data_IF_515330901141
#
_entry.id   IF_515330901141
#
_cell.length_a   1.000
_cell.length_b   1.000
_cell.length_c   1.000
_cell.angle_alpha   90.00
_cell.angle_beta   90.00
_cell.angle_gamma   90.00
#
_symmetry.space_group_name_H-M   'P 1'
#
loop_
_entity.id
_entity.type
_entity.pdbx_description
1 polymer ?
#
# COMPACT_ATOMS: atom_id res chain seq x y z
N UNK A 1 60.19 -63.18 14.85
CA UNK A 1 59.45 -62.29 14.04
C UNK A 1 60.13 -60.77 14.85
N UNK A 2 60.54 -59.79 14.62
CA UNK A 2 61.38 -58.92 15.14
C UNK A 2 60.94 -58.12 15.50
N UNK A 3 60.50 -57.25 16.79
CA UNK A 3 59.46 -56.19 17.73
C UNK A 3 59.41 -55.16 16.74
N UNK A 4 60.56 -54.26 15.88
CA UNK A 4 60.85 -53.43 15.59
C UNK A 4 59.98 -53.33 14.31
N UNK A 5 59.27 -55.10 13.92
CA UNK A 5 58.76 -54.81 12.44
C UNK A 5 57.25 -54.83 12.85
N UNK A 6 57.29 -55.51 14.01
CA UNK A 6 55.34 -55.42 14.73
C UNK A 6 54.87 -53.54 14.81
N UNK A 7 55.99 -52.99 15.58
CA UNK A 7 56.09 -51.46 15.92
C UNK A 7 55.73 -50.34 14.75
N UNK A 8 56.43 -51.00 13.98
CA UNK A 8 56.39 -49.95 12.46
C UNK A 8 55.37 -50.51 11.63
N UNK A 9 54.36 -51.37 11.80
CA UNK A 9 53.19 -51.88 11.28
C UNK A 9 51.88 -51.50 11.96
N UNK A 10 52.45 -51.25 13.66
CA UNK A 10 50.85 -50.97 13.86
C UNK A 10 51.12 -49.61 14.08
N UNK A 11 52.42 -48.43 13.99
CA UNK A 11 52.66 -46.72 13.46
C UNK A 11 52.14 -46.84 12.68
N UNK A 12 52.40 -47.78 11.41
CA UNK A 12 51.92 -47.42 10.00
C UNK A 12 50.34 -47.43 9.96
N UNK A 13 49.68 -48.11 10.91
CA UNK A 13 48.49 -48.66 10.68
C UNK A 13 47.65 -47.55 11.19
N UNK A 14 48.64 -46.98 12.53
CA UNK A 14 47.47 -45.43 13.39
C UNK A 14 47.83 -44.71 11.84
N UNK A 15 48.91 -44.57 11.20
CA UNK A 15 49.37 -43.25 11.05
C UNK A 15 48.24 -43.44 9.67
N UNK A 16 48.12 -44.34 9.08
CA UNK A 16 47.23 -44.32 7.93
C UNK A 16 45.48 -44.41 8.57
N UNK A 17 45.14 -44.34 9.44
CA UNK A 17 43.74 -44.80 10.13
C UNK A 17 43.57 -43.20 10.86
N UNK A 18 44.84 -42.34 10.97
CA UNK A 18 44.65 -41.18 11.72
C UNK A 18 44.44 -40.57 10.27
N UNK A 19 44.97 -40.67 9.13
CA UNK A 19 45.23 -40.20 7.63
C UNK A 19 43.86 -40.07 6.77
N UNK A 20 43.23 -41.48 6.93
CA UNK A 20 41.94 -41.39 6.31
C UNK A 20 40.78 -40.93 7.32
N UNK A 21 40.80 -40.69 8.45
CA UNK A 21 39.88 -39.95 9.33
C UNK A 21 40.41 -38.62 9.18
N UNK A 22 41.03 -38.14 8.48
CA UNK A 22 41.70 -36.70 8.74
C UNK A 22 41.35 -36.05 7.05
N UNK A 23 41.29 -37.22 5.79
CA UNK A 23 40.97 -36.61 4.73
C UNK A 23 39.18 -37.23 4.48
N UNK A 24 38.50 -38.08 5.04
CA UNK A 24 37.22 -37.81 5.42
C UNK A 24 36.69 -36.70 6.12
N UNK A 25 37.23 -36.41 7.06
CA UNK A 25 37.09 -35.37 7.99
C UNK A 25 37.13 -33.74 7.22
N UNK A 26 38.16 -33.85 6.33
CA UNK A 26 38.41 -32.86 5.26
C UNK A 26 37.49 -32.77 4.35
N UNK A 27 37.01 -33.92 3.42
CA UNK A 27 35.95 -33.79 3.00
C UNK A 27 34.45 -33.65 3.16
N UNK A 28 34.39 -34.37 4.31
CA UNK A 28 32.82 -33.63 5.11
C UNK A 28 32.71 -32.29 5.53
N UNK A 29 33.92 -31.12 6.02
CA UNK A 29 33.84 -30.05 6.33
C UNK A 29 34.20 -29.43 5.09
N UNK A 30 35.15 -29.48 3.81
CA UNK A 30 34.66 -28.91 2.60
C UNK A 30 33.19 -29.21 2.02
N UNK A 31 32.92 -30.32 2.11
CA UNK A 31 31.07 -30.49 1.79
C UNK A 31 30.18 -29.58 2.66
N UNK A 32 30.71 -29.20 3.60
CA UNK A 32 29.59 -28.83 4.55
C UNK A 32 29.56 -27.05 4.28
N UNK A 33 31.14 -26.76 4.19
CA UNK A 33 31.27 -25.01 3.74
C UNK A 33 31.01 -24.99 2.69
N UNK A 34 30.87 -25.60 1.81
CA UNK A 34 29.67 -25.77 0.48
C UNK A 34 28.71 -25.10 0.57
N UNK A 35 27.78 -26.51 1.41
CA UNK A 35 26.77 -26.62 1.60
C UNK A 35 26.69 -24.95 2.34
N UNK A 36 27.05 -24.51 3.26
CA UNK A 36 26.99 -23.32 4.28
C UNK A 36 27.02 -22.06 2.80
N UNK A 37 28.40 -22.02 2.41
CA UNK A 37 27.67 -21.08 0.99
C UNK A 37 27.26 -21.13 0.30
N UNK A 38 26.21 -22.31 -0.22
CA UNK A 38 25.13 -22.35 -1.07
C UNK A 38 24.01 -21.89 -0.39
N UNK A 39 24.07 -22.12 0.69
CA UNK A 39 22.93 -21.16 1.33
C UNK A 39 22.85 -19.67 1.43
N UNK A 40 24.42 -19.92 2.53
CA UNK A 40 24.44 -18.16 2.11
C UNK A 40 23.93 -17.12 1.44
N UNK A 41 24.51 -17.50 -0.06
CA UNK A 41 24.31 -17.17 -1.40
C UNK A 41 22.16 -17.42 -1.57
N UNK A 42 22.03 -18.78 -1.91
CA UNK A 42 20.51 -18.40 -1.76
C UNK A 42 20.26 -17.41 -0.87
N UNK A 43 19.93 -17.15 0.15
CA UNK A 43 19.12 -16.47 1.77
C UNK A 43 19.87 -15.38 1.24
N UNK A 44 20.56 -14.74 1.01
CA UNK A 44 21.16 -13.26 -0.15
C UNK A 44 20.39 -12.69 -1.14
N UNK A 45 19.96 -13.93 -2.22
CA UNK A 45 19.88 -13.66 -3.50
C UNK A 45 17.99 -13.51 -2.89
N UNK A 46 17.54 -14.51 -2.11
CA UNK A 46 16.07 -14.30 -1.58
C UNK A 46 16.12 -12.81 -1.15
N UNK A 47 17.34 -12.13 -0.05
CA UNK A 47 16.79 -10.82 0.23
C UNK A 47 17.30 -9.95 -0.56
N UNK A 48 18.17 -9.95 -1.32
CA UNK A 48 18.29 -8.82 -2.92
C UNK A 48 16.91 -8.40 -3.26
N UNK A 49 16.44 -9.93 -3.90
CA UNK A 49 15.05 -9.71 -5.04
C UNK A 49 13.75 -9.70 -3.87
N UNK A 50 14.03 -9.92 -2.33
CA UNK A 50 12.85 -9.82 -1.49
C UNK A 50 13.14 -8.29 -1.26
N UNK A 51 14.03 -7.24 -1.03
CA UNK A 51 14.32 -5.96 -0.55
C UNK A 51 13.79 -4.91 -1.74
N UNK A 52 14.16 -5.46 -3.17
CA UNK A 52 13.39 -4.73 -4.29
C UNK A 52 12.15 -5.10 -4.72
N UNK A 53 11.28 -6.02 -4.47
CA UNK A 53 10.03 -6.27 -4.41
C UNK A 53 9.26 -5.80 -3.42
N UNK A 54 9.70 -5.36 -1.85
CA UNK A 54 9.44 -4.68 -0.92
C UNK A 54 9.47 -3.12 -1.25
N UNK A 55 10.70 -2.63 -1.83
CA UNK A 55 11.02 -1.53 -2.09
C UNK A 55 10.02 -0.77 -3.44
N UNK A 56 9.40 -1.95 -4.22
CA UNK A 56 8.14 -1.37 -5.06
C UNK A 56 7.08 -1.38 -4.70
N UNK A 57 6.77 -2.63 -3.91
CA UNK A 57 4.92 -1.93 -3.38
C UNK A 57 4.88 -0.95 -2.25
N UNK A 58 6.13 -0.59 -1.54
CA UNK A 58 6.86 0.57 -0.66
C UNK A 58 6.16 1.79 -1.48
N UNK A 59 6.91 2.08 -2.94
CA UNK A 59 6.95 2.90 -3.32
C UNK A 59 5.74 2.88 -4.22
N UNK A 60 5.09 2.23 -5.05
CA UNK A 60 3.71 2.43 -5.03
C UNK A 60 2.57 2.48 -4.36
N UNK A 61 3.01 1.87 -3.27
CA UNK A 61 2.06 2.22 -2.08
C UNK A 61 2.22 3.83 -1.49
N UNK A 62 2.86 4.57 -1.79
CA UNK A 62 3.65 5.73 -0.53
C UNK A 62 3.06 7.21 -1.81
N UNK A 63 3.23 6.26 -3.40
CA UNK A 63 2.80 7.54 -4.36
C UNK A 63 1.15 7.50 -4.32
N UNK A 64 0.19 6.25 -4.29
CA UNK A 64 -0.70 6.72 -4.30
C UNK A 64 -1.64 7.32 -3.23
N UNK A 65 -0.76 7.00 -1.49
CA UNK A 65 -0.99 7.10 -0.33
C UNK A 65 -1.10 9.17 -0.63
N UNK A 66 -0.02 9.19 -1.18
CA UNK A 66 0.68 11.16 -1.16
C UNK A 66 -0.79 12.01 -1.81
N UNK A 67 -1.22 11.24 -2.76
CA UNK A 67 -2.43 12.54 -3.47
C UNK A 67 -3.53 12.22 -2.70
N UNK A 68 -3.53 12.11 -1.32
CA UNK A 68 -4.86 12.16 -0.39
C UNK A 68 -3.93 13.13 0.51
N UNK A 69 -2.43 13.26 0.43
CA UNK A 69 -1.80 14.49 0.90
C UNK A 69 -2.26 15.95 0.45
N UNK A 70 -2.07 15.35 -0.79
CA UNK A 70 -1.27 16.73 -1.91
C UNK A 70 -2.99 17.46 -2.01
N UNK A 71 -3.89 16.88 -2.38
CA UNK A 71 -5.43 17.29 -2.34
C UNK A 71 -6.56 16.40 -1.93
N UNK A 72 -8.02 16.87 -2.05
CA UNK A 72 -9.13 15.87 -1.74
C UNK A 72 -9.74 16.22 -2.87
N UNK A 73 -11.35 15.93 -3.02
CA UNK A 73 -11.96 14.91 -4.17
C UNK A 73 -11.17 14.59 -5.27
N UNK A 74 -10.46 13.39 -5.00
CA UNK A 74 -9.86 12.59 -6.09
C UNK A 74 -10.66 12.38 -7.16
N UNK A 75 -10.76 12.36 -8.34
CA UNK A 75 -11.55 11.93 -9.46
C UNK A 75 -10.72 10.58 -9.92
N UNK A 76 -11.69 9.83 -10.86
CA UNK A 76 -10.70 8.36 -11.42
C UNK A 76 -9.97 8.82 -11.97
N UNK A 77 -9.71 9.84 -12.91
CA UNK A 77 -8.40 10.55 -13.72
C UNK A 77 -6.92 10.27 -13.11
N UNK A 78 -6.89 10.97 -11.70
CA UNK A 78 -6.06 11.21 -11.32
C UNK A 78 -5.55 10.25 -10.27
N UNK A 79 -6.42 9.30 -9.69
CA UNK A 79 -6.40 7.65 -9.11
C UNK A 79 -6.03 6.78 -9.59
N UNK A 80 -6.31 5.93 -10.91
CA UNK A 80 -5.96 5.56 -11.66
C UNK A 80 -4.58 4.84 -12.10
N UNK A 81 -3.51 5.44 -12.31
CA UNK A 81 -2.55 5.24 -12.72
C UNK A 81 -1.65 4.87 -11.64
N UNK A 82 -1.97 5.44 -10.76
CA UNK A 82 -1.75 4.58 -9.04
C UNK A 82 -2.27 3.62 -8.53
N UNK A 83 -3.17 3.68 -8.56
CA UNK A 83 -4.15 2.60 -8.52
C UNK A 83 -3.86 0.95 -8.81
N UNK A 84 -3.70 1.17 -10.19
CA UNK A 84 -3.17 0.28 -10.94
C UNK A 84 -1.62 -0.41 -10.23
N UNK A 85 -1.00 0.40 -10.51
CA UNK A 85 0.83 0.31 -10.23
C UNK A 85 0.74 -0.25 -8.76
N UNK A 86 -0.11 -0.09 -7.94
CA UNK A 86 0.17 -0.49 -6.70
C UNK A 86 -0.56 -1.81 -6.71
N UNK A 87 -1.96 -2.19 -7.54
CA UNK A 87 -2.10 -3.59 -7.36
C UNK A 87 -1.24 -4.31 -8.58
N UNK A 88 -0.67 -4.04 -9.44
CA UNK A 88 0.65 -4.55 -10.25
C UNK A 88 1.94 -5.08 -8.95
N UNK A 89 2.23 -4.28 -8.04
CA UNK A 89 3.10 -4.61 -7.21
C UNK A 89 2.79 -5.61 -5.82
N UNK A 90 1.62 -5.25 -5.78
CA UNK A 90 1.08 -6.65 -5.18
C UNK A 90 0.88 -7.80 -5.43
N UNK A 91 0.81 -7.76 -7.00
CA UNK A 91 1.17 -9.15 -7.71
C UNK A 91 2.59 -9.55 -7.61
N UNK A 92 3.60 -8.44 -7.92
CA UNK A 92 4.72 -8.83 -7.94
C UNK A 92 5.44 -9.77 -6.69
N UNK A 93 5.00 -8.91 -5.48
CA UNK A 93 5.48 -9.46 -4.05
C UNK A 93 4.48 -10.63 -3.63
N UNK A 94 3.51 -10.84 -3.99
CA UNK A 94 2.70 -12.01 -4.38
C UNK A 94 3.31 -13.11 -4.45
N UNK A 95 4.19 -12.91 -6.29
CA UNK A 95 5.08 -13.73 -6.74
C UNK A 95 6.68 -14.32 -5.92
N UNK A 96 6.68 -13.32 -5.37
CA UNK A 96 8.30 -13.11 -5.06
C UNK A 96 7.55 -13.98 -3.50
N UNK A 97 6.98 -14.14 -2.50
CA UNK A 97 6.35 -14.63 -1.60
C UNK A 97 6.68 -16.49 -1.92
N UNK A 98 5.25 -16.61 -2.80
CA UNK A 98 6.18 -18.22 -3.47
C UNK A 98 7.08 -18.51 -4.25
N UNK A 99 8.50 -18.06 -4.10
CA UNK A 99 9.38 -18.18 -4.25
C UNK A 99 10.19 -18.31 -2.84
N UNK A 100 10.03 -17.53 -1.91
CA UNK A 100 9.99 -17.61 -0.73
C UNK A 100 9.76 -19.20 -0.21
N UNK A 101 8.13 -19.72 -0.64
CA UNK A 101 7.44 -20.60 0.15
C UNK A 101 8.44 -21.68 -0.24
N UNK A 102 9.27 -21.94 -1.35
CA UNK A 102 9.90 -22.92 -1.64
C UNK A 102 11.80 -23.02 -1.40
N UNK A 103 12.25 -21.82 -1.13
CA UNK A 103 13.44 -22.26 -0.83
C UNK A 103 14.17 -21.44 0.95
N UNK A 104 12.96 -20.47 1.08
CA UNK A 104 13.00 -19.25 2.42
C UNK A 104 12.57 -20.38 4.07
N UNK A 105 12.94 -19.88 4.74
CA UNK A 105 12.96 -20.52 6.31
C UNK A 105 11.03 -19.92 6.36
N UNK A 106 10.58 -20.96 7.53
CA UNK A 106 9.28 -20.89 7.86
C UNK A 106 8.59 -19.36 8.36
N UNK A 107 10.06 -18.97 9.58
CA UNK A 107 9.93 -17.51 9.63
C UNK A 107 9.62 -16.36 8.86
N UNK A 108 10.54 -16.60 7.51
CA UNK A 108 10.54 -15.55 6.49
C UNK A 108 8.87 -15.47 5.83
N UNK A 109 9.11 -16.53 5.63
CA UNK A 109 7.45 -16.65 4.70
C UNK A 109 6.12 -16.24 5.52
N UNK A 110 6.09 -16.75 6.94
CA UNK A 110 5.06 -16.03 8.13
C UNK A 110 4.76 -15.05 7.99
N UNK A 111 6.28 -14.13 8.05
CA UNK A 111 6.28 -12.65 8.23
C UNK A 111 6.09 -11.75 6.90
N UNK A 112 6.37 -12.61 5.56
CA UNK A 112 6.03 -12.37 4.25
C UNK A 112 4.62 -11.96 4.22
N UNK A 113 3.68 -13.18 4.51
CA UNK A 113 2.43 -13.74 4.10
C UNK A 113 2.36 -12.18 4.94
N UNK A 114 2.10 -11.89 6.50
CA UNK A 114 1.58 -11.36 7.44
C UNK A 114 1.99 -9.20 6.63
N UNK A 115 2.99 -9.26 5.99
CA UNK A 115 3.16 -8.04 5.37
C UNK A 115 2.24 -7.52 4.22
N UNK A 116 2.14 -8.77 3.18
CA UNK A 116 1.44 -8.98 2.50
C UNK A 116 0.24 -8.31 2.90
N UNK A 117 -0.44 -9.18 4.00
CA UNK A 117 -1.85 -9.28 4.17
C UNK A 117 -2.33 -7.51 4.26
N UNK A 118 -1.10 -6.71 5.42
CA UNK A 118 -1.66 -5.53 5.88
C UNK A 118 -1.78 -4.59 4.50
N UNK A 119 -0.42 -4.77 3.52
CA UNK A 119 -0.73 -4.20 1.96
C UNK A 119 -2.45 -4.57 1.40
N UNK A 120 -3.00 -5.68 1.17
CA UNK A 120 -3.80 -5.64 1.14
C UNK A 120 -5.02 -5.16 1.44
N UNK A 121 -4.79 -5.65 3.18
CA UNK A 121 -6.14 -4.23 4.08
C UNK A 121 -5.95 -2.88 3.39
N UNK A 122 -4.68 -2.24 3.37
CA UNK A 122 -4.95 -1.11 2.80
C UNK A 122 -5.47 -1.18 1.21
N UNK A 123 -4.76 -1.73 0.36
CA UNK A 123 -5.20 -1.63 -1.09
C UNK A 123 -6.94 -1.55 -1.07
N UNK A 124 -7.63 -2.63 -0.28
CA UNK A 124 -8.99 -3.16 -0.49
C UNK A 124 -9.88 -1.45 -0.41
N UNK A 125 -9.42 -1.28 0.91
CA UNK A 125 -9.71 0.51 1.37
C UNK A 125 -9.34 1.39 0.19
N UNK A 126 -7.91 1.77 -0.53
CA UNK A 126 -8.01 2.41 -1.53
C UNK A 126 -8.93 2.09 -2.77
N UNK A 127 -8.98 0.84 -3.08
CA UNK A 127 -10.09 0.41 -3.98
C UNK A 127 -11.48 0.60 -4.22
N UNK A 128 -11.85 0.45 -2.67
CA UNK A 128 -13.30 1.01 -2.35
C UNK A 128 -13.41 2.31 -2.59
N UNK A 129 -12.61 3.27 -2.29
CA UNK A 129 -12.37 4.97 -2.63
C UNK A 129 -12.55 4.85 -4.34
N UNK A 130 -11.29 4.53 -5.05
CA UNK A 130 -11.33 4.59 -6.32
C UNK A 130 -12.60 4.01 -7.31
N UNK A 131 -13.55 2.65 -6.59
CA UNK A 131 -14.93 2.83 -7.08
C UNK A 131 -15.96 3.96 -6.62
N UNK A 132 -15.65 4.43 -5.36
CA UNK A 132 -16.78 5.21 -4.91
C UNK A 132 -16.20 6.50 -6.04
N UNK A 133 -15.03 7.24 -6.49
CA UNK A 133 -14.95 8.08 -7.34
C UNK A 133 -15.49 8.02 -8.92
N UNK A 134 -15.73 6.62 -9.19
CA UNK A 134 -16.30 6.40 -10.48
C UNK A 134 -17.65 6.61 -9.79
N UNK A 135 -18.10 6.38 -9.21
CA UNK A 135 -19.69 6.11 -8.85
C UNK A 135 -19.75 8.11 -8.93
N UNK A 136 -19.26 8.82 -8.38
CA UNK A 136 -19.62 10.45 -8.26
C UNK A 136 -19.39 10.42 -9.70
N UNK A 137 -18.19 10.38 -10.68
CA UNK A 137 -18.28 10.56 -11.93
C UNK A 137 -19.10 10.21 -13.06
N UNK A 138 -19.74 8.54 -12.57
CA UNK A 138 -21.09 8.79 -13.02
C UNK A 138 -22.09 9.38 -12.60
N UNK A 139 -22.45 9.90 -11.54
CA UNK A 139 -23.51 10.39 -11.34
C UNK A 139 -23.05 12.06 -11.60
N UNK A 140 -22.28 12.20 -12.03
CA UNK A 140 -21.92 13.86 -12.41
C UNK A 140 -22.49 13.69 -13.98
N UNK A 141 -21.87 12.72 -15.12
CA UNK A 141 -21.97 12.31 -16.46
C UNK A 141 -23.68 12.23 -16.73
N UNK A 142 -24.55 11.64 -15.50
CA UNK A 142 -25.76 11.46 -15.75
C UNK A 142 -26.56 12.56 -15.12
N UNK A 143 -26.12 13.86 -14.61
CA UNK A 143 -26.23 15.29 -13.82
C UNK A 143 -26.95 15.99 -15.62
N UNK A 144 -25.16 16.09 -16.24
CA UNK A 144 -24.72 16.83 -17.47
C UNK A 144 -25.86 16.23 -18.81
N UNK A 145 -26.29 15.03 -18.78
CA UNK A 145 -27.36 14.35 -19.46
C UNK A 145 -28.85 14.80 -19.92
N UNK A 146 -29.47 15.34 -18.40
CA UNK A 146 -30.73 15.94 -18.32
C UNK A 146 -30.66 17.25 -18.98
N UNK A 147 -31.44 17.09 -19.48
CA UNK A 147 -32.36 18.55 -20.51
C UNK A 147 -33.04 19.58 -20.10
N UNK A 148 -33.71 18.91 -19.05
CA UNK A 148 -34.54 19.92 -18.40
C UNK A 148 -34.63 20.15 -17.21
N UNK A 149 -33.28 21.21 -16.98
CA UNK A 149 -32.54 21.54 -15.50
C UNK A 149 -33.60 22.05 -14.43
N UNK A 150 -35.35 22.37 -14.47
CA UNK A 150 -36.12 22.59 -14.01
C UNK A 150 -36.68 21.52 -13.71
N UNK A 151 -36.32 20.00 -14.13
CA UNK A 151 -37.54 18.72 -13.85
C UNK A 151 -36.97 18.76 -12.49
N UNK A 152 -37.80 18.03 -11.70
CA UNK A 152 -37.79 17.02 -10.61
C UNK A 152 -36.30 16.01 -10.76
N UNK A 153 -36.64 15.74 -11.54
CA UNK A 153 -35.25 14.39 -11.72
C UNK A 153 -33.81 15.17 -12.32
N UNK A 154 -33.71 16.65 -12.64
CA UNK A 154 -32.42 17.44 -12.56
C UNK A 154 -32.12 17.33 -10.98
N UNK A 155 -33.03 18.10 -10.25
CA UNK A 155 -33.24 18.35 -8.85
C UNK A 155 -32.71 16.52 -8.05
N UNK A 156 -33.00 15.69 -8.19
CA UNK A 156 -32.92 14.13 -7.85
C UNK A 156 -31.51 13.87 -7.98
N UNK A 157 -30.97 13.92 -9.16
CA UNK A 157 -29.74 13.77 -9.78
C UNK A 157 -28.65 14.44 -8.90
N UNK A 158 -29.10 15.87 -8.50
CA UNK A 158 -28.16 16.92 -8.66
C UNK A 158 -27.81 16.87 -7.11
N UNK A 159 -28.71 16.37 -6.20
CA UNK A 159 -29.07 16.24 -4.80
C UNK A 159 -27.96 14.70 -4.17
N UNK A 160 -28.27 13.69 -5.82
CA UNK A 160 -27.71 12.70 -5.54
C UNK A 160 -25.81 12.54 -5.57
N UNK A 161 -25.68 13.82 -6.21
CA UNK A 161 -24.24 14.08 -6.74
C UNK A 161 -23.48 14.55 -5.38
N UNK A 162 -24.57 15.38 -4.77
CA UNK A 162 -23.99 15.96 -3.73
C UNK A 162 -24.05 15.08 -2.66
N UNK A 163 -24.94 14.64 -2.68
CA UNK A 163 -24.83 13.33 -1.06
C UNK A 163 -23.40 12.36 -1.62
N UNK A 164 -22.95 11.84 -2.57
CA UNK A 164 -22.29 11.29 -3.13
C UNK A 164 -20.57 11.86 -3.11
N UNK A 165 -20.81 13.04 -3.34
CA UNK A 165 -19.21 13.75 -3.08
C UNK A 165 -18.94 14.15 -1.71
N UNK A 166 -19.99 14.45 -0.67
CA UNK A 166 -19.47 14.20 0.64
C UNK A 166 -19.35 13.48 1.39
N UNK A 167 -19.65 11.78 1.05
CA UNK A 167 -19.82 10.74 1.48
C UNK A 167 -18.13 10.30 0.74
N UNK A 168 -17.52 11.02 -0.32
CA UNK A 168 -16.42 10.34 -1.01
C UNK A 168 -15.30 11.25 -0.20
N UNK A 169 -16.09 12.91 0.19
CA UNK A 169 -14.74 13.35 1.02
C UNK A 169 -14.70 13.13 3.01
N UNK A 170 -15.86 12.40 3.35
CA UNK A 170 -15.61 11.84 4.34
C UNK A 170 -14.85 10.84 4.51
N UNK A 171 -14.97 9.96 3.26
CA UNK A 171 -13.79 8.28 3.09
C UNK A 171 -12.61 9.04 2.97
N UNK A 172 -11.95 9.85 2.08
CA UNK A 172 -10.51 10.20 2.20
C UNK A 172 -9.97 10.80 3.41
N UNK A 173 -10.72 11.44 4.20
CA UNK A 173 -10.33 12.19 5.63
C UNK A 173 -10.34 10.72 6.38
N UNK A 174 -10.66 9.99 6.14
CA UNK A 174 -11.11 8.89 7.31
C UNK A 174 -9.45 8.03 6.89
N UNK A 175 -9.27 8.03 5.13
CA UNK A 175 -8.39 7.21 4.46
C UNK A 175 -7.04 8.11 4.91
N UNK A 176 -6.62 9.02 5.23
CA UNK A 176 -5.60 10.04 5.18
C UNK A 176 -5.04 9.52 6.59
N UNK A 177 -6.04 9.46 7.61
CA UNK A 177 -5.34 9.31 9.25
C UNK A 177 -5.68 7.67 9.09
N UNK A 178 -6.14 6.73 8.83
CA UNK A 178 -5.97 5.92 9.22
C UNK A 178 -4.86 4.81 8.66
N UNK A 179 -4.76 5.05 7.15
CA UNK A 179 -3.53 4.63 6.06
C UNK A 179 -1.78 5.49 7.00
N UNK A 180 -1.97 6.75 6.61
CA UNK A 180 -0.88 7.39 7.26
C UNK A 180 -0.34 7.19 8.92
N UNK A 181 -1.21 7.11 9.69
CA UNK A 181 -1.06 7.41 10.87
C UNK A 181 -1.20 6.11 11.74
N UNK A 182 -1.47 5.12 11.36
CA UNK A 182 -1.84 3.84 12.47
C UNK A 182 -1.31 2.81 11.32
N UNK A 183 -1.97 2.83 10.12
CA UNK A 183 -1.46 1.22 9.33
C UNK A 183 0.11 1.23 8.21
N UNK A 184 0.85 3.03 7.81
CA UNK A 184 1.85 2.70 7.76
C UNK A 184 3.07 2.38 8.49
N UNK A 185 2.59 2.41 10.00
CA UNK A 185 3.87 2.32 10.91
C UNK A 185 3.71 0.58 11.58
N UNK A 186 2.94 -0.10 10.73
CA UNK A 186 2.40 -1.32 11.28
C UNK A 186 3.14 -2.03 10.45
N UNK A 187 2.89 -1.60 9.01
CA UNK A 187 3.73 -1.96 7.45
C UNK A 187 5.07 -1.99 8.11
N UNK A 188 5.32 -1.17 8.11
CA UNK A 188 7.06 -0.65 8.05
C UNK A 188 8.02 -1.08 9.44
N UNK A 189 6.81 -1.31 10.64
CA UNK A 189 7.58 -2.52 11.40
C UNK A 189 7.59 -3.91 11.27
N UNK A 190 6.53 -4.79 10.49
CA UNK A 190 6.72 -6.03 9.63
C UNK A 190 7.64 -6.00 8.93
N UNK A 191 8.10 -4.94 7.72
CA UNK A 191 9.17 -5.24 7.08
C UNK A 191 10.41 -5.13 7.61
N UNK A 192 11.04 -4.39 8.71
CA UNK A 192 12.04 -4.35 9.77
C UNK A 192 11.87 -6.21 10.45
N UNK A 193 10.86 -6.77 10.77
CA UNK A 193 10.95 -7.85 11.25
C UNK A 193 11.02 -8.74 10.04
N UNK A 194 10.84 -8.77 9.02
CA UNK A 194 10.75 -9.76 8.18
C UNK A 194 12.88 -9.79 7.80
N UNK A 195 13.02 -8.49 7.77
CA UNK A 195 14.60 -7.74 7.84
C UNK A 195 15.17 -8.77 8.44
N UNK A 196 14.98 -8.58 9.62
CA UNK A 196 15.44 -9.64 10.74
C UNK A 196 15.79 -11.08 10.18
N UNK A 197 14.73 -11.51 9.92
CA UNK A 197 14.79 -13.38 9.67
C UNK A 197 15.87 -13.02 8.69
N UNK A 198 15.96 -12.76 7.48
CA UNK A 198 17.05 -12.76 6.65
C UNK A 198 17.88 -12.37 7.38
N UNK A 199 18.92 -11.10 7.97
CA UNK A 199 20.04 -10.93 9.15
C UNK A 199 20.10 -12.52 9.94
N UNK A 200 19.11 -13.00 10.33
CA UNK A 200 19.12 -14.57 11.12
C UNK A 200 19.84 -15.71 10.23
N UNK A 201 18.64 -15.85 9.15
CA UNK A 201 19.76 -16.51 8.13
C UNK A 201 21.36 -16.41 7.92
N UNK A 202 21.49 -15.08 7.79
CA UNK A 202 22.48 -14.77 7.52
C UNK A 202 23.99 -14.40 8.43
N UNK A 203 23.09 -14.82 9.63
CA UNK A 203 24.63 -14.69 11.23
C UNK A 203 24.54 -13.68 11.03
N UNK A 204 24.26 -12.44 10.99
CA UNK A 204 24.25 -10.78 11.27
C UNK A 204 23.41 -10.61 12.71
N UNK A 205 24.05 -10.21 12.92
CA UNK A 205 22.82 -9.53 14.60
C UNK A 205 21.95 -8.29 14.24
N UNK A 206 20.81 -7.95 14.63
CA UNK A 206 19.75 -7.18 14.70
C UNK A 206 20.45 -5.83 14.62
N UNK A 207 19.86 -4.54 13.87
CA UNK A 207 20.64 -3.52 14.30
C UNK A 207 19.60 -2.89 14.92
N UNK A 208 20.26 -1.54 15.91
CA UNK A 208 19.28 -1.02 16.88
C UNK A 208 18.01 -0.44 16.23
N UNK A 209 17.81 0.16 14.74
CA UNK A 209 16.76 0.50 14.17
C UNK A 209 15.93 -0.63 14.36
N UNK A 210 15.98 -1.85 13.68
CA UNK A 210 15.23 -3.03 13.57
C UNK A 210 14.65 -3.45 15.01
N UNK A 211 15.77 -3.51 16.04
CA UNK A 211 15.02 -4.04 17.29
C UNK A 211 14.10 -2.91 17.87
N UNK A 212 14.17 -1.79 17.51
CA UNK A 212 13.35 -0.41 18.10
C UNK A 212 12.06 -0.49 17.53
N UNK A 213 11.76 -0.83 15.93
CA UNK A 213 10.81 -0.74 15.36
C UNK A 213 9.98 -2.50 15.79
N UNK A 214 10.82 -3.41 16.22
CA UNK A 214 9.70 -4.68 16.40
C UNK A 214 9.64 -4.58 17.21
N UNK A 215 9.93 -3.75 18.60
CA UNK A 215 9.73 -3.89 20.06
C UNK A 215 8.67 -3.27 20.32
N UNK A 216 8.14 -2.10 19.33
CA UNK A 216 6.65 -0.99 19.48
C UNK A 216 5.80 -1.34 18.16
N UNK A 217 5.88 -2.81 17.32
CA UNK A 217 4.61 -3.62 16.57
C UNK A 217 3.57 -4.08 17.52
N UNK A 218 3.69 -4.41 19.00
CA UNK A 218 2.65 -4.28 19.40
C UNK A 218 1.35 -3.44 20.32
N UNK A 219 2.48 -2.15 19.89
CA UNK A 219 1.43 -0.82 20.44
C UNK A 219 1.22 -0.36 19.35
N UNK A 220 2.03 -0.21 18.22
CA UNK A 220 1.59 -0.43 16.99
C UNK A 220 0.01 -0.88 16.16
N UNK A 221 0.14 -2.22 16.58
CA UNK A 221 -0.38 -3.26 15.83
C UNK A 221 -2.29 -2.68 16.93
N UNK A 222 -1.99 -2.47 18.24
CA UNK A 222 -2.91 -2.11 19.16
C UNK A 222 -3.67 -0.35 18.73
N UNK A 223 -2.71 0.55 18.57
CA UNK A 223 -3.07 1.80 18.03
C UNK A 223 -3.41 1.78 16.52
N UNK A 224 -3.55 0.59 15.77
CA UNK A 224 -4.06 0.61 14.28
C UNK A 224 -5.50 -0.36 14.62
N UNK A 225 -5.43 -1.43 15.24
CA UNK A 225 -7.16 -2.15 15.13
C UNK A 225 -8.50 -1.23 16.33
N UNK A 226 -7.38 0.06 17.19
CA UNK A 226 -8.52 0.41 17.86
C UNK A 226 -8.66 1.86 17.28
N UNK A 227 -8.72 2.05 16.45
CA UNK A 227 -8.74 3.71 15.65
C UNK A 227 -10.09 3.05 15.02
N UNK A 228 -10.67 4.81 16.07
CA UNK A 228 -11.73 5.64 15.69
C UNK A 228 -11.72 6.61 14.64
N UNK A 229 -12.51 6.83 13.40
CA UNK A 229 -12.90 8.17 12.65
C UNK A 229 -13.81 8.94 13.13
N UNK A 230 -13.64 9.90 14.25
CA UNK A 230 -15.39 10.76 14.57
C UNK A 230 -15.21 11.59 13.19
N UNK A 231 -16.88 11.31 12.60
CA UNK A 231 -16.76 11.72 11.44
C UNK A 231 -17.06 13.92 11.67
N UNK A 232 -16.66 14.38 11.17
CA UNK A 232 -16.76 15.97 10.91
C UNK A 232 -17.81 16.67 10.77
N UNK A 233 -18.75 17.54 11.33
CA UNK A 233 -19.16 18.14 10.75
C UNK A 233 -18.90 19.04 9.12
N UNK A 234 -17.89 19.43 9.40
CA UNK A 234 -17.54 20.06 7.89
C UNK A 234 -16.77 19.58 7.55
N UNK A 235 -17.30 18.65 6.30
CA UNK A 235 -15.94 17.27 5.77
C UNK A 235 -15.02 17.82 4.91
N UNK A 236 -15.27 19.65 4.22
CA UNK A 236 -14.82 19.68 3.11
C UNK A 236 -13.50 20.77 3.88
N UNK A 237 -14.02 21.35 4.35
CA UNK A 237 -13.37 22.61 5.63
C UNK A 237 -11.93 21.49 5.91
N UNK A 238 -12.26 20.48 6.54
CA UNK A 238 -11.42 19.49 7.63
C UNK A 238 -10.79 18.60 6.41
N UNK A 239 -11.20 18.46 4.89
CA UNK A 239 -9.95 17.96 4.13
C UNK A 239 -9.13 19.15 3.45
N UNK A 240 -9.66 20.36 3.47
CA UNK A 240 -8.54 21.25 3.36
C UNK A 240 -7.61 21.11 4.33
N UNK A 241 -7.84 21.10 5.42
CA UNK A 241 -6.63 21.28 6.52
C UNK A 241 -6.09 19.92 7.15
N UNK A 242 -6.25 18.78 6.69
CA UNK A 242 -6.48 17.98 7.60
C UNK A 242 -4.70 16.99 7.18
N UNK A 243 -3.48 17.72 6.15
CA UNK A 243 -2.41 17.92 7.09
C UNK A 243 -1.96 18.60 8.07
N UNK A 244 -2.71 19.44 8.65
CA UNK A 244 -2.19 19.92 9.55
C UNK A 244 -3.20 20.44 10.84
N UNK A 245 -3.72 19.08 10.76
CA UNK A 245 -5.19 18.98 12.11
C UNK A 245 -5.19 17.20 12.40
N UNK A 246 -5.23 17.36 13.95
CA UNK A 246 -5.59 15.94 14.02
C UNK A 246 -6.78 15.29 13.90
N UNK A 247 -6.94 13.72 13.65
CA UNK A 247 -8.65 13.43 13.56
C UNK A 247 -9.31 13.96 15.04
N UNK A 248 -8.78 14.10 15.89
CA UNK A 248 -10.06 14.10 17.10
C UNK A 248 -9.95 15.93 16.94
N UNK A 249 -9.75 16.77 16.02
CA UNK A 249 -9.94 18.19 16.41
C UNK A 249 -11.41 18.47 16.32
N UNK A 250 -12.18 19.21 17.06
CA UNK A 250 -13.18 19.88 16.79
C UNK A 250 -13.27 21.02 16.41
N UNK A 251 -13.84 21.81 15.67
CA UNK A 251 -14.29 23.38 15.94
C UNK A 251 -15.47 23.79 16.49
N UNK A 252 -15.28 24.68 17.59
CA UNK A 252 -15.89 24.99 18.81
C UNK A 252 -16.04 26.75 18.62
N UNK A 253 -17.11 27.43 18.95
CA UNK A 253 -17.13 28.59 18.77
C UNK A 253 -18.39 28.94 17.97
N UNK A 254 -18.50 30.13 16.85
CA UNK A 254 -19.05 30.79 15.89
C UNK A 254 -18.40 30.31 14.54
N UNK A 255 -19.47 29.24 14.16
CA UNK A 255 -18.89 28.42 12.67
C UNK A 255 -19.48 29.31 11.40
N UNK A 256 -19.43 29.99 11.36
CA UNK A 256 -20.76 30.68 10.50
C UNK A 256 -19.85 30.60 8.83
N UNK A 257 -18.23 31.13 9.20
CA UNK A 257 -17.17 31.49 8.59
C UNK A 257 -16.78 30.36 7.88
N UNK A 258 -17.00 29.16 8.76
CA UNK A 258 -16.51 27.41 8.32
C UNK A 258 -17.31 26.90 7.48
N UNK A 259 -18.90 27.19 8.07
CA UNK A 259 -19.77 26.39 7.23
C UNK A 259 -19.65 27.14 5.85
N UNK A 260 -19.75 28.81 5.73
CA UNK A 260 -20.00 29.34 4.38
C UNK A 260 -18.62 28.67 3.64
N UNK A 261 -17.31 28.41 3.76
CA UNK A 261 -16.24 28.52 3.21
C UNK A 261 -16.43 26.49 2.76
N UNK A 262 -16.84 25.74 3.96
CA UNK A 262 -16.88 24.64 3.18
C UNK A 262 -18.49 24.16 2.45
N UNK A 263 -19.20 25.27 1.97
CA UNK A 263 -20.12 24.72 1.03
C UNK A 263 -19.33 25.34 -0.47
N UNK A 264 -18.56 26.08 -0.02
CA UNK A 264 -17.72 26.73 -1.20
C UNK A 264 -17.00 25.53 -1.80
N UNK A 265 -16.03 25.15 -0.91
CA UNK A 265 -15.33 23.84 -1.14
C UNK A 265 -16.38 22.65 -1.58
N UNK A 266 -17.65 22.69 -1.08
CA UNK A 266 -18.34 21.37 -1.45
C UNK A 266 -18.64 21.60 -3.31
N UNK A 267 -19.11 23.27 -3.52
CA UNK A 267 -19.52 23.17 -4.95
C UNK A 267 -18.18 23.26 -5.74
N UNK A 268 -17.40 23.40 -5.30
CA UNK A 268 -15.73 23.22 -6.54
C UNK A 268 -15.60 21.93 -6.35
N UNK A 269 -14.98 20.92 -5.32
CA UNK A 269 -15.31 19.66 -5.19
C UNK A 269 -16.74 19.10 -6.44
N UNK A 270 -17.63 19.40 -6.75
CA UNK A 270 -19.22 19.05 -7.41
C UNK A 270 -18.65 19.80 -8.96
N UNK A 271 -18.05 21.04 -9.15
CA UNK A 271 -17.81 21.50 -10.54
C UNK A 271 -16.22 20.41 -10.72
N UNK A 272 -15.37 20.23 -10.29
CA UNK A 272 -13.92 19.39 -10.02
C UNK A 272 -14.50 18.18 -11.01
N UNK A 273 -15.55 17.21 -10.41
CA UNK A 273 -15.91 16.05 -10.76
C UNK A 273 -16.87 16.06 -12.48
N UNK A 274 -17.57 17.64 -12.24
CA UNK A 274 -18.30 17.61 -13.85
C UNK A 274 -17.13 17.65 -14.66
N UNK A 275 -16.11 18.34 -14.32
CA UNK A 275 -14.87 18.84 -15.73
C UNK A 275 -14.54 18.00 -15.79
N UNK A 276 -14.28 16.80 -14.77
CA UNK A 276 -12.89 15.75 -15.44
C UNK A 276 -14.31 14.41 -15.94
N UNK A 277 -15.50 14.33 -15.78
CA UNK A 277 -16.67 13.51 -16.68
C UNK A 277 -16.25 14.01 -18.13
N UNK A 278 -16.38 15.18 -17.87
CA UNK A 278 -16.45 15.96 -19.40
C UNK A 278 -14.93 15.93 -20.11
N UNK A 279 -13.84 16.49 -19.52
CA UNK A 279 -12.71 15.47 -20.50
C UNK A 279 -12.04 14.41 -20.45
N UNK A 280 -12.69 13.52 -19.89
CA UNK A 280 -12.38 12.14 -19.94
C UNK A 280 -13.04 11.02 -21.28
N UNK A 281 -14.29 11.99 -21.12
CA UNK A 281 -15.03 11.06 -21.88
C UNK A 281 -15.65 11.79 -23.64
N UNK A 282 -15.00 10.98 -24.63
CA UNK A 282 -14.79 12.01 -25.76
C UNK A 282 -16.56 12.15 -26.35
N UNK A 283 -17.35 10.94 -26.08
CA UNK A 283 -19.08 10.87 -26.27
C UNK A 283 -19.69 12.04 -25.89
N UNK A 284 -19.49 12.13 -24.56
CA UNK A 284 -20.07 12.95 -23.81
C UNK A 284 -20.00 14.74 -24.40
N UNK A 285 -18.22 15.06 -24.71
CA UNK A 285 -18.25 16.35 -25.29
C UNK A 285 -18.88 16.28 -26.67
N UNK A 286 -19.32 15.61 -27.39
CA UNK A 286 -19.77 15.40 -28.54
C UNK A 286 -21.23 15.45 -28.69
N UNK A 287 -21.71 15.31 -27.26
CA UNK A 287 -23.66 15.11 -27.35
C UNK A 287 -23.59 16.34 -27.00
N UNK A 288 -22.75 16.84 -25.93
CA UNK A 288 -22.76 18.21 -24.89
C UNK A 288 -22.69 19.45 -26.83
N UNK A 289 -21.45 19.13 -27.16
CA UNK A 289 -21.52 19.88 -27.95
C UNK A 289 -22.62 20.31 -29.43
N UNK A 290 -23.30 19.10 -29.39
CA UNK A 290 -24.87 18.75 -30.51
C UNK A 290 -25.56 19.41 -29.74
N UNK A 291 -26.40 19.45 -28.23
CA UNK A 291 -27.12 19.85 -27.88
C UNK A 291 -26.96 21.80 -27.56
N UNK A 292 -25.83 22.03 -27.32
CA UNK A 292 -24.98 23.50 -27.81
C UNK A 292 -25.62 23.68 -29.09
N UNK A 293 -25.50 23.66 -30.14
CA UNK A 293 -25.29 23.64 -31.38
C UNK A 293 -27.06 24.08 -31.54
N UNK A 294 -27.78 22.89 -31.20
CA UNK A 294 -29.18 22.59 -31.60
C UNK A 294 -30.33 23.50 -30.74
N UNK A 295 -29.83 23.97 -29.52
CA UNK A 295 -30.75 25.13 -28.59
C UNK A 295 -29.90 26.47 -29.16
N UNK A 296 -29.06 26.71 -29.64
CA UNK A 296 -28.38 27.94 -30.56
C UNK A 296 -29.41 28.39 -31.73
N UNK A 297 -29.93 26.86 -32.35
CA UNK A 297 -30.47 27.10 -33.29
C UNK A 297 -32.22 27.54 -33.20
N UNK A 298 -32.38 26.72 -32.78
CA UNK A 298 -34.01 27.19 -31.62
C UNK A 298 -34.43 28.48 -31.01
N UNK A 299 -33.12 29.18 -30.30
CA UNK A 299 -33.68 30.41 -29.88
C UNK A 299 -33.37 31.70 -31.27
N UNK A 300 -32.98 30.90 -32.69
CA UNK A 300 -32.21 32.04 -33.61
C UNK A 300 -33.85 31.81 -34.77
N UNK A 301 -34.86 31.11 -34.30
CA UNK A 301 -36.22 30.79 -35.14
C UNK A 301 -37.32 31.61 -34.39
#
# INVERSE_FOLDING_TARGET
MNSDLKNNLIMALVGAILASAGFIAKGYFEAESEKEKFAFNLHKKLYDEGAASMAALNNAYSELYALYSEGYGLTPSELSEKHENLRKSLKDHSDYIGELERYGTTGQIEIAKNHLDWFWGVYLELDLQYKTANQVEKRAKELLLVEDVASEHFDFVDKALESEIERLIRNENRIFYSIGWYKKPVINGIEQYLNLQFRGALGLPATKDIAEKINSLPELRHKSNNFEYKEKRLPFMFAEGRSFQAPTLEFQGDTDFFETKNDILAANVKMKFIASAIENDKWLQEELKRRKTAAQKENES
#
